data_IF_190198698882
#
_entry.id   IF_190198698882
#
_cell.length_a   1.000
_cell.length_b   1.000
_cell.length_c   1.000
_cell.angle_alpha   90.00
_cell.angle_beta   90.00
_cell.angle_gamma   90.00
#
_symmetry.space_group_name_H-M   'P 1'
#
loop_
_entity.id
_entity.type
_entity.pdbx_description
1 polymer ?
#
# COMPACT_ATOMS: atom_id res chain seq x y z
N UNK A 1 5.73 29.43 12.11
CA UNK A 1 4.77 29.01 11.30
C UNK A 1 3.68 29.72 11.54
N UNK A 2 2.66 29.97 10.74
CA UNK A 2 1.51 30.76 10.46
C UNK A 2 0.18 29.70 10.80
N UNK A 3 -0.42 30.64 12.13
CA UNK A 3 -1.69 29.55 12.23
C UNK A 3 -2.80 30.66 12.55
N UNK A 4 -3.88 30.19 11.37
CA UNK A 4 -4.88 31.23 11.32
C UNK A 4 -6.27 30.12 12.21
N UNK A 5 -6.71 31.06 13.32
CA UNK A 5 -7.95 30.55 13.79
C UNK A 5 -8.67 31.39 14.41
N UNK A 6 -9.59 31.55 14.91
CA UNK A 6 -10.72 32.39 15.83
C UNK A 6 -10.75 31.58 17.00
N UNK A 7 -11.01 30.12 17.61
CA UNK A 7 -10.87 29.45 18.86
C UNK A 7 -10.26 29.69 19.58
N UNK A 8 -10.12 30.18 20.66
CA UNK A 8 -9.55 30.71 21.99
C UNK A 8 -8.81 29.14 22.48
N UNK A 9 -9.32 27.95 22.36
CA UNK A 9 -9.20 26.97 22.85
C UNK A 9 -8.33 26.16 22.12
N UNK A 10 -8.40 26.13 20.49
CA UNK A 10 -7.76 25.56 19.85
C UNK A 10 -6.03 26.50 19.76
N UNK A 11 -6.35 27.68 19.86
CA UNK A 11 -5.08 28.92 20.25
C UNK A 11 -4.12 28.59 21.61
N UNK A 12 -5.14 28.07 22.64
CA UNK A 12 -4.22 27.70 23.75
C UNK A 12 -3.35 26.44 23.58
N UNK A 13 -4.27 25.50 23.03
CA UNK A 13 -3.86 23.91 23.06
C UNK A 13 -2.83 23.97 22.02
N UNK A 14 -2.79 24.81 20.68
CA UNK A 14 -1.45 24.70 19.61
C UNK A 14 -0.59 25.09 20.24
N UNK A 15 -0.93 26.48 20.74
CA UNK A 15 0.12 26.93 21.24
C UNK A 15 1.30 26.02 22.30
N UNK A 16 0.65 25.50 23.17
CA UNK A 16 1.51 24.61 23.77
C UNK A 16 2.00 23.48 23.28
N UNK A 17 1.58 22.99 22.67
CA UNK A 17 2.05 21.34 21.76
C UNK A 17 2.97 21.82 20.78
N UNK A 18 2.91 22.86 20.00
CA UNK A 18 3.95 23.62 19.16
C UNK A 18 5.12 24.01 19.89
N UNK A 19 5.07 24.39 21.15
CA UNK A 19 6.43 24.97 21.42
C UNK A 19 6.82 23.99 21.96
N UNK A 20 6.17 23.09 22.61
CA UNK A 20 6.88 21.60 22.71
C UNK A 20 7.72 20.64 21.55
N UNK A 21 7.13 21.21 20.53
CA UNK A 21 7.93 20.28 19.20
C UNK A 21 8.83 21.32 18.65
N UNK A 22 9.53 22.77 19.31
CA UNK A 22 10.41 23.48 19.49
C UNK A 22 9.62 24.59 18.25
N UNK A 23 8.88 24.52 17.67
CA UNK A 23 8.28 25.75 16.61
C UNK A 23 7.50 26.96 17.58
N UNK A 24 7.77 27.87 16.78
CA UNK A 24 7.77 29.08 17.11
C UNK A 24 5.90 29.72 16.44
N UNK A 25 4.87 29.32 16.92
CA UNK A 25 3.80 29.76 16.16
C UNK A 25 3.38 30.73 16.56
N UNK A 26 3.23 31.66 15.34
CA UNK A 26 2.28 33.29 15.10
C UNK A 26 0.93 32.93 14.83
N UNK A 27 0.02 33.51 15.57
CA UNK A 27 -1.12 33.45 15.22
C UNK A 27 -2.17 34.84 14.88
N UNK A 28 -2.89 34.51 13.78
CA UNK A 28 -4.01 35.32 13.35
C UNK A 28 -5.07 35.12 13.71
N UNK A 29 -6.23 35.92 13.44
CA UNK A 29 -7.84 35.75 14.00
C UNK A 29 -8.58 36.35 12.67
N UNK A 30 -7.57 36.65 11.81
CA UNK A 30 -7.94 37.79 10.59
C UNK A 30 -7.27 37.34 9.11
N UNK A 31 -7.80 36.97 7.81
CA UNK A 31 -7.00 36.28 6.56
C UNK A 31 -6.04 37.58 6.04
N UNK A 32 -6.78 38.65 6.78
CA UNK A 32 -5.72 40.16 6.22
C UNK A 32 -4.48 40.36 7.00
N UNK A 33 -4.99 40.02 8.27
CA UNK A 33 -3.92 39.85 9.13
C UNK A 33 -2.68 38.47 8.52
N UNK A 34 -3.24 37.58 8.52
CA UNK A 34 -2.44 36.32 7.97
C UNK A 34 -1.39 36.75 6.49
N UNK A 35 -2.45 37.42 5.34
CA UNK A 35 -1.22 37.77 4.34
C UNK A 35 -0.59 38.68 4.25
N UNK A 36 -1.09 39.80 5.77
CA UNK A 36 0.32 40.42 5.72
C UNK A 36 1.74 39.57 6.70
N UNK A 37 1.30 38.74 7.65
CA UNK A 37 2.45 38.41 7.81
C UNK A 37 2.93 37.26 6.46
N UNK A 38 2.64 37.05 5.85
CA UNK A 38 3.25 35.91 4.71
C UNK A 38 3.99 37.14 4.16
N UNK A 39 3.07 38.12 3.59
CA UNK A 39 4.23 39.12 2.52
C UNK A 39 5.69 39.34 3.51
N UNK A 40 5.32 39.60 4.63
CA UNK A 40 6.22 40.01 5.53
C UNK A 40 7.60 39.07 6.46
N UNK A 41 6.99 38.08 6.32
CA UNK A 41 8.10 36.95 7.01
C UNK A 41 8.65 35.98 5.68
N UNK A 42 10.14 36.01 5.68
CA UNK A 42 10.83 35.01 4.09
C UNK A 42 11.23 33.48 4.46
N UNK A 43 10.34 33.25 6.11
CA UNK A 43 10.84 32.05 6.22
C UNK A 43 9.62 31.04 6.92
N UNK A 44 8.49 31.27 6.86
CA UNK A 44 7.52 30.26 7.22
C UNK A 44 7.26 29.16 6.05
N UNK A 45 7.71 28.12 6.42
CA UNK A 45 7.77 27.27 5.47
C UNK A 45 6.32 25.60 5.92
N UNK A 46 5.46 26.22 6.68
CA UNK A 46 4.11 25.87 7.11
C UNK A 46 2.99 26.97 7.52
N UNK A 47 1.95 26.66 7.28
CA UNK A 47 0.52 27.34 7.51
C UNK A 47 -0.49 26.19 8.04
N UNK A 48 -0.81 26.50 9.28
CA UNK A 48 -2.40 26.06 9.94
C UNK A 48 -3.30 26.69 9.94
N UNK A 49 -4.18 26.32 9.31
CA UNK A 49 -5.84 26.91 9.11
C UNK A 49 -6.99 26.28 9.57
N UNK A 50 -7.51 27.00 10.61
CA UNK A 50 -8.60 26.18 11.34
C UNK A 50 -9.54 25.62 9.81
N UNK A 51 -10.27 24.66 10.00
CA UNK A 51 -11.48 24.61 8.78
C UNK A 51 -12.74 24.79 9.10
N UNK A 52 -12.84 24.97 10.80
CA UNK A 52 -14.30 25.82 11.09
C UNK A 52 -14.52 27.33 10.42
N UNK A 53 -13.24 27.88 10.33
CA UNK A 53 -13.92 29.35 9.32
C UNK A 53 -14.50 29.32 8.20
N UNK A 54 -14.56 28.38 7.51
CA UNK A 54 -15.09 27.54 6.34
C UNK A 54 -14.77 29.36 5.39
N UNK A 55 -13.50 29.35 5.17
CA UNK A 55 -13.06 30.18 4.23
C UNK A 55 -13.42 29.78 2.20
N UNK A 56 -14.25 30.50 1.83
CA UNK A 56 -14.22 30.61 0.28
C UNK A 56 -12.81 30.52 -0.49
N UNK A 57 -12.82 29.92 -1.81
CA UNK A 57 -11.86 29.42 -2.95
C UNK A 57 -11.30 30.55 -3.27
N UNK A 58 -11.67 31.57 -3.02
CA UNK A 58 -10.66 32.90 -4.02
C UNK A 58 -10.21 33.03 -2.13
N UNK A 59 -10.70 33.40 -1.13
CA UNK A 59 -9.30 33.21 -0.16
C UNK A 59 -8.46 32.19 -0.22
N UNK A 60 -8.90 31.27 -0.49
CA UNK A 60 -7.68 29.99 -0.23
C UNK A 60 -6.68 30.12 -1.72
N UNK A 61 -7.43 30.39 -2.66
CA UNK A 61 -6.34 31.11 -3.70
C UNK A 61 -5.40 32.19 -3.47
N UNK A 62 -5.96 33.50 -3.04
CA UNK A 62 -5.00 34.23 -2.26
C UNK A 62 -3.90 33.98 -1.38
N UNK A 63 -4.17 32.61 -0.17
CA UNK A 63 -3.11 32.48 0.31
C UNK A 63 -2.33 31.34 -0.72
N UNK A 64 -2.83 30.58 -1.38
CA UNK A 64 -1.54 29.92 -2.33
C UNK A 64 -0.87 30.74 -2.97
N UNK A 65 -1.14 31.85 -3.33
CA UNK A 65 -0.32 32.63 -4.02
C UNK A 65 0.71 33.25 -3.21
N UNK A 66 0.27 33.82 -2.30
CA UNK A 66 0.82 34.23 -1.31
C UNK A 66 2.04 33.16 -1.09
N UNK A 67 1.76 31.88 -0.60
CA UNK A 67 2.72 30.87 -0.18
C UNK A 67 3.25 30.04 -0.83
N UNK A 68 3.79 30.23 -2.13
CA UNK A 68 3.87 29.78 -3.05
C UNK A 68 5.43 28.50 -2.52
N UNK A 69 4.62 27.32 -2.97
CA UNK A 69 5.82 26.16 -2.63
C UNK A 69 5.53 25.86 -1.18
N UNK A 70 4.64 26.55 -0.13
CA UNK A 70 4.93 25.77 1.18
C UNK A 70 3.22 24.94 2.09
N UNK A 71 3.48 24.22 2.59
CA UNK A 71 2.37 23.35 3.31
C UNK A 71 1.33 23.86 3.73
N UNK A 72 0.23 24.19 3.05
CA UNK A 72 -1.06 24.44 4.20
C UNK A 72 -2.15 23.20 4.57
N UNK A 73 -1.98 23.26 5.71
CA UNK A 73 -2.42 22.15 6.42
C UNK A 73 -3.80 22.91 7.43
N UNK A 74 -4.91 21.53 6.98
CA UNK A 74 -6.35 22.14 7.48
C UNK A 74 -6.18 21.69 8.57
N UNK A 75 -6.95 22.37 9.79
CA UNK A 75 -6.67 21.25 10.88
C UNK A 75 -8.54 21.91 11.72
N UNK A 76 -8.79 20.83 12.64
CA UNK A 76 -10.25 20.69 13.32
C UNK A 76 -10.05 20.16 14.29
N UNK A 77 -10.86 20.54 15.92
CA UNK A 77 -10.37 20.12 16.69
C UNK A 77 -11.82 19.43 16.96
N UNK A 78 -10.94 17.99 17.59
CA UNK A 78 -12.49 16.98 18.04
C UNK A 78 -13.47 17.24 19.15
N UNK A 79 -14.64 17.58 18.85
CA UNK A 79 -15.67 17.76 19.42
C UNK A 79 -16.75 16.39 19.42
N UNK A 80 -17.15 16.07 20.31
CA UNK A 80 -17.93 14.76 20.16
C UNK A 80 -19.33 14.83 20.26
N UNK A 81 -19.97 14.10 19.12
CA UNK A 81 -21.22 14.34 18.21
C UNK A 81 -21.16 15.40 17.34
N UNK A 82 -19.85 16.21 16.62
CA UNK A 82 -20.22 16.81 15.16
C UNK A 82 -19.67 15.98 14.11
N UNK A 83 -19.78 15.58 13.00
CA UNK A 83 -19.30 15.36 12.38
C UNK A 83 -17.95 16.11 11.68
N UNK A 84 -16.64 15.51 11.20
CA UNK A 84 -15.62 15.74 11.46
C UNK A 84 -15.98 16.59 9.88
N UNK A 85 -15.96 18.28 10.24
CA UNK A 85 -15.91 18.48 8.34
C UNK A 85 -14.96 18.52 7.73
N UNK A 86 -13.55 18.53 8.13
CA UNK A 86 -12.21 17.70 7.93
C UNK A 86 -12.19 16.84 6.67
N UNK A 87 -13.11 15.71 6.27
CA UNK A 87 -13.38 15.22 4.92
C UNK A 87 -13.71 15.63 3.81
N UNK A 88 -14.62 16.68 4.13
CA UNK A 88 -15.44 17.32 2.99
C UNK A 88 -14.75 18.09 2.52
N UNK A 89 -13.75 19.03 2.90
CA UNK A 89 -12.87 19.91 2.33
C UNK A 89 -11.09 19.40 1.80
N UNK A 90 -11.15 17.84 2.14
CA UNK A 90 -9.94 17.73 1.91
C UNK A 90 -9.02 18.07 0.66
N UNK A 91 -9.68 18.68 -0.07
CA UNK A 91 -9.41 19.09 -1.66
C UNK A 91 -8.40 20.53 -1.21
N UNK A 92 -9.39 21.39 -0.41
CA UNK A 92 -8.39 22.87 -0.31
C UNK A 92 -6.98 22.40 0.24
N UNK A 93 -7.09 21.71 0.80
CA UNK A 93 -5.20 21.36 1.49
C UNK A 93 -4.38 20.32 1.72
N UNK A 94 -3.30 20.94 1.50
CA UNK A 94 -1.72 19.62 0.92
C UNK A 94 -2.58 18.38 2.22
N UNK A 95 -2.49 18.84 3.52
CA UNK A 95 -3.00 17.44 4.56
C UNK A 95 -4.10 17.99 5.48
N UNK A 96 -5.26 17.59 5.90
CA UNK A 96 -6.04 17.70 7.16
C UNK A 96 -5.60 17.01 8.13
N UNK A 97 -6.03 17.76 9.25
CA UNK A 97 -5.58 16.95 11.19
C UNK A 97 -6.61 17.01 11.89
N UNK A 98 -7.12 16.35 12.19
CA UNK A 98 -7.64 16.19 13.58
C UNK A 98 -7.31 16.28 14.91
N UNK A 99 -7.08 17.39 15.77
CA UNK A 99 -6.60 17.35 16.83
C UNK A 99 -7.35 16.90 17.91
N UNK A 100 -7.01 15.56 18.50
CA UNK A 100 -7.69 14.95 19.42
C UNK A 100 -7.72 15.98 20.72
N UNK A 101 -8.15 15.72 21.94
CA UNK A 101 -8.95 16.21 22.75
C UNK A 101 -7.43 15.86 23.95
N UNK A 102 -7.47 14.58 23.83
CA UNK A 102 -5.88 14.20 24.57
C UNK A 102 -4.18 14.67 23.83
N UNK A 103 -3.34 15.36 24.79
CA UNK A 103 -2.91 16.24 24.43
C UNK A 103 -1.21 15.67 23.50
N UNK A 104 -1.10 14.10 24.31
CA UNK A 104 -0.20 13.17 23.63
C UNK A 104 -0.62 12.33 22.11
N UNK A 105 -1.56 12.62 22.28
CA UNK A 105 -2.27 12.18 20.67
C UNK A 105 -2.27 13.28 19.54
N UNK A 106 -2.81 14.07 19.98
CA UNK A 106 -2.62 15.66 19.32
C UNK A 106 -1.32 15.61 18.98
N UNK A 107 -0.18 15.96 19.58
CA UNK A 107 1.34 16.22 19.82
C UNK A 107 2.33 15.22 18.25
N UNK A 108 1.71 13.95 18.55
CA UNK A 108 2.13 12.96 17.73
C UNK A 108 1.51 13.21 16.05
N UNK A 109 0.09 13.51 16.19
CA UNK A 109 -0.60 13.86 15.09
C UNK A 109 0.06 15.10 14.57
N UNK A 110 0.49 15.91 15.29
CA UNK A 110 1.07 17.32 14.92
C UNK A 110 2.37 17.41 14.44
N UNK A 111 3.29 16.33 15.07
CA UNK A 111 4.72 16.22 14.62
C UNK A 111 4.54 15.06 13.30
N UNK A 112 3.57 14.32 12.82
CA UNK A 112 3.53 13.85 11.60
C UNK A 112 2.85 14.73 10.63
N UNK A 113 2.10 15.20 11.15
CA UNK A 113 1.78 16.79 9.43
C UNK A 113 2.76 17.52 9.59
N UNK A 114 3.23 17.80 10.60
CA UNK A 114 4.78 19.16 9.96
C UNK A 114 6.20 18.70 10.00
N UNK A 115 6.34 17.27 10.02
CA UNK A 115 7.68 16.81 9.76
C UNK A 115 7.64 17.07 7.86
N UNK A 116 8.86 17.47 7.53
CA UNK A 116 9.12 17.21 6.00
C UNK A 116 9.17 15.84 5.40
N UNK A 117 8.62 15.57 4.35
CA UNK A 117 9.25 13.99 3.60
C UNK A 117 10.50 14.05 3.66
N UNK A 118 11.12 15.04 3.56
CA UNK A 118 12.73 15.22 3.31
C UNK A 118 14.04 15.15 4.44
N UNK A 119 14.10 14.60 5.42
CA UNK A 119 15.07 14.53 6.78
C UNK A 119 15.06 12.83 7.08
N UNK A 120 15.00 12.30 6.62
CA UNK A 120 16.16 10.76 6.71
C UNK A 120 17.05 10.41 7.05
N UNK A 121 17.96 11.20 7.68
CA UNK A 121 19.37 11.87 8.22
C UNK A 121 19.47 11.71 9.77
N UNK A 122 20.02 10.42 10.45
CA UNK A 122 20.48 10.62 11.46
C UNK A 122 19.67 10.15 12.88
N UNK A 123 19.68 8.83 12.87
CA UNK A 123 20.08 8.09 14.24
C UNK A 123 18.79 7.68 15.22
N UNK A 124 18.82 6.34 15.41
CA UNK A 124 18.29 5.73 16.59
C UNK A 124 17.15 5.89 16.74
N UNK A 125 16.20 4.80 16.38
CA UNK A 125 15.21 4.40 16.80
C UNK A 125 15.28 3.32 17.14
N UNK A 126 15.65 2.80 18.76
CA UNK A 126 14.52 1.61 18.66
C UNK A 126 13.11 0.81 18.74
N UNK A 127 13.40 -0.34 18.07
CA UNK A 127 12.27 -0.72 17.43
C UNK A 127 11.01 -0.85 18.60
N UNK A 128 10.05 0.34 18.25
CA UNK A 128 9.11 0.00 19.13
C UNK A 128 8.34 -1.35 19.03
N UNK A 129 8.40 -2.57 19.43
CA UNK A 129 7.54 -3.63 19.57
C UNK A 129 5.91 -2.95 19.33
N UNK A 130 5.34 -3.62 18.34
CA UNK A 130 3.72 -3.69 18.66
C UNK A 130 3.12 -4.24 20.00
N UNK A 131 2.43 -4.06 20.67
CA UNK A 131 1.99 -4.37 21.71
C UNK A 131 1.04 -5.60 21.78
N UNK A 132 1.01 -6.24 20.87
CA UNK A 132 -0.04 -7.46 20.71
C UNK A 132 1.04 -8.04 19.77
N UNK A 133 1.73 -9.62 20.40
CA UNK A 133 2.59 -10.14 20.03
C UNK A 133 1.42 -11.66 19.28
N UNK A 134 0.87 -11.21 18.27
CA UNK A 134 -0.17 -12.23 17.50
C UNK A 134 0.76 -13.89 17.32
N UNK A 135 1.43 -14.45 18.31
CA UNK A 135 1.61 -15.82 17.78
C UNK A 135 0.53 -16.34 17.78
N UNK A 136 -0.22 -16.68 16.70
CA UNK A 136 -1.01 -17.96 16.20
C UNK A 136 -0.71 -18.97 15.94
N UNK A 137 -0.73 -19.63 16.44
CA UNK A 137 -0.46 -21.46 16.90
C UNK A 137 -1.46 -21.78 15.97
N UNK A 138 -1.51 -22.31 14.16
CA UNK A 138 -2.36 -22.97 13.98
C UNK A 138 -2.64 -23.74 14.55
N UNK A 139 -3.65 -24.64 15.58
CA UNK A 139 -4.32 -25.70 15.58
C UNK A 139 -5.47 -26.23 14.86
N UNK A 140 -5.08 -26.63 13.80
CA UNK A 140 -5.98 -27.51 13.01
C UNK A 140 -6.68 -28.23 13.61
N UNK A 141 -7.81 -28.25 14.17
CA UNK A 141 -8.62 -28.99 14.44
C UNK A 141 -10.30 -28.63 13.42
N UNK A 142 -10.78 -29.54 12.56
CA UNK A 142 -11.71 -30.34 11.99
C UNK A 142 -11.88 -31.26 11.05
N UNK A 143 -12.14 -31.81 11.04
CA UNK A 143 -12.93 -32.95 9.95
C UNK A 143 -12.10 -33.78 8.87
N UNK A 144 -11.51 -34.67 9.49
CA UNK A 144 -11.14 -35.84 7.84
C UNK A 144 -12.22 -35.99 7.47
N UNK A 145 -12.22 -35.83 5.90
CA UNK A 145 -13.25 -36.66 4.72
C UNK A 145 -12.12 -37.57 4.39
N UNK A 146 -12.54 -38.54 3.87
CA UNK A 146 -11.87 -39.68 3.50
C UNK A 146 -11.80 -40.19 2.08
N UNK A 147 -9.98 -40.34 1.81
CA UNK A 147 -10.55 -40.43 0.58
C UNK A 147 -9.02 -39.50 -0.64
N UNK A 148 -7.96 -39.45 -0.64
CA UNK A 148 -7.12 -40.96 -1.17
C UNK A 148 -6.12 -40.79 -0.98
N UNK A 149 -4.99 -42.05 -0.95
CA UNK A 149 -3.23 -42.00 -0.13
C UNK A 149 -2.69 -41.64 -1.66
N UNK A 150 -2.43 -40.69 -2.21
CA UNK A 150 -1.19 -40.51 -2.58
C UNK A 150 -0.25 -39.89 -1.93
N UNK A 151 1.08 -41.17 -1.73
CA UNK A 151 2.31 -40.95 -0.95
C UNK A 151 2.81 -39.72 -1.69
N UNK A 152 2.51 -38.03 -1.15
CA UNK A 152 3.62 -37.30 -1.24
C UNK A 152 4.45 -37.03 -0.58
N UNK A 153 6.03 -37.04 -1.01
CA UNK A 153 6.79 -36.83 -0.38
C UNK A 153 7.19 -36.03 0.27
N UNK A 154 7.38 -35.64 1.76
CA UNK A 154 6.80 -34.54 3.01
C UNK A 154 7.67 -33.56 2.66
N UNK A 155 7.36 -32.88 2.05
CA UNK A 155 8.45 -31.41 1.81
C UNK A 155 8.67 -31.14 3.29
N UNK A 156 9.45 -30.41 3.48
CA UNK A 156 9.40 -29.59 5.58
C UNK A 156 8.44 -28.75 5.07
N UNK A 157 7.68 -27.83 6.15
CA UNK A 157 6.94 -27.23 6.45
C UNK A 157 7.34 -25.81 6.46
N UNK A 158 7.34 -25.04 5.12
CA UNK A 158 8.22 -23.98 4.87
C UNK A 158 7.02 -22.60 5.58
N UNK A 159 8.16 -21.95 6.17
CA UNK A 159 7.18 -20.91 7.21
C UNK A 159 7.52 -19.62 6.29
N UNK A 160 6.56 -19.09 5.64
CA UNK A 160 6.12 -17.80 5.02
C UNK A 160 5.75 -17.00 5.97
N UNK A 161 5.76 -15.61 5.44
CA UNK A 161 5.50 -14.49 6.11
C UNK A 161 4.35 -13.59 5.26
N UNK A 162 4.59 -13.43 4.34
CA UNK A 162 3.71 -12.41 3.17
C UNK A 162 2.77 -13.81 2.40
N UNK A 163 3.39 -14.75 1.70
CA UNK A 163 2.73 -15.58 0.86
C UNK A 163 2.37 -16.69 1.44
N UNK A 164 0.97 -17.32 0.91
CA UNK A 164 0.43 -18.69 1.52
C UNK A 164 0.95 -19.95 0.59
N UNK A 165 0.93 -20.93 0.84
CA UNK A 165 2.30 -21.94 0.43
C UNK A 165 1.89 -23.13 1.18
N UNK A 166 0.34 -23.84 1.36
CA UNK A 166 0.15 -24.97 1.45
C UNK A 166 -0.43 -25.56 0.36
N UNK A 167 -0.07 -25.71 -0.89
CA UNK A 167 -0.02 -26.03 -2.18
C UNK A 167 0.67 -26.43 -2.21
N UNK A 168 1.04 -27.88 -3.09
CA UNK A 168 2.64 -28.09 -3.76
C UNK A 168 3.17 -27.38 -4.56
N UNK A 169 2.68 -26.65 -5.15
CA UNK A 169 2.82 -25.59 -6.58
C UNK A 169 3.99 -24.54 -5.59
N UNK A 170 3.17 -23.69 -4.40
CA UNK A 170 3.44 -22.72 -3.72
C UNK A 170 4.52 -23.28 -2.99
N UNK A 171 4.49 -24.20 -2.50
CA UNK A 171 5.99 -24.82 -1.51
C UNK A 171 7.16 -25.02 -2.49
N UNK A 172 6.76 -25.15 -3.74
CA UNK A 172 8.10 -25.57 -4.91
C UNK A 172 8.35 -23.88 -5.21
N UNK A 173 7.84 -23.14 -5.35
CA UNK A 173 7.77 -21.65 -5.51
C UNK A 173 8.65 -21.12 -4.54
N UNK A 174 8.40 -21.32 -3.14
CA UNK A 174 9.31 -20.82 -2.41
C UNK A 174 10.53 -21.73 -2.28
N UNK A 175 10.74 -22.92 -2.16
CA UNK A 175 12.12 -23.13 -2.81
C UNK A 175 12.78 -23.22 -3.79
N UNK A 176 12.39 -22.50 -4.82
CA UNK A 176 12.62 -21.96 -5.88
C UNK A 176 13.28 -20.59 -5.72
N UNK A 177 12.74 -20.01 -4.70
CA UNK A 177 13.06 -18.56 -4.61
C UNK A 177 14.66 -18.79 -3.28
N UNK A 178 14.22 -20.18 -2.90
CA UNK A 178 14.86 -19.91 -1.78
C UNK A 178 16.47 -20.50 -2.52
N UNK A 179 16.43 -21.38 -3.59
CA UNK A 179 17.65 -21.93 -4.06
C UNK A 179 18.25 -20.60 -5.15
N UNK A 180 17.49 -19.70 -6.02
CA UNK A 180 17.72 -18.77 -6.98
C UNK A 180 18.63 -17.22 -6.36
N UNK A 181 17.73 -17.25 -4.41
CA UNK A 181 18.38 -16.44 -3.59
C UNK A 181 20.14 -16.68 -3.62
N UNK A 182 20.81 -17.91 -3.73
CA UNK A 182 22.04 -18.43 -3.56
C UNK A 182 23.36 -17.87 -5.20
N UNK A 183 22.86 -17.55 -6.21
CA UNK A 183 22.51 -17.48 -7.39
C UNK A 183 22.99 -16.18 -7.85
N UNK A 184 21.69 -15.18 -8.08
CA UNK A 184 21.52 -14.87 -9.34
C UNK A 184 21.15 -13.11 -8.57
N UNK A 185 21.42 -12.52 -9.24
CA UNK A 185 21.47 -10.76 -8.88
C UNK A 185 20.34 -10.30 -9.01
N UNK A 186 19.77 -10.61 -10.47
CA UNK A 186 18.46 -9.68 -11.30
C UNK A 186 17.42 -11.42 -11.11
N UNK A 187 16.35 -11.24 -11.00
CA UNK A 187 15.20 -12.00 -11.21
C UNK A 187 14.09 -11.60 -11.84
N UNK A 188 13.40 -12.22 -12.60
CA UNK A 188 12.41 -12.33 -13.43
C UNK A 188 10.80 -12.80 -13.22
N UNK A 189 10.24 -12.48 -12.75
CA UNK A 189 9.12 -13.55 -12.43
C UNK A 189 7.81 -13.30 -12.84
N UNK A 190 7.73 -14.35 -13.89
CA UNK A 190 7.19 -14.70 -14.95
C UNK A 190 5.60 -15.43 -14.39
N UNK A 191 4.08 -14.83 -14.60
CA UNK A 191 3.16 -15.07 -14.36
C UNK A 191 1.87 -15.26 -15.81
N UNK A 192 1.15 -15.92 -16.11
CA UNK A 192 0.24 -15.86 -17.26
C UNK A 192 -0.90 -14.71 -17.00
N UNK A 193 -1.19 -14.85 -15.30
CA UNK A 193 -2.20 -13.37 -15.18
C UNK A 193 -1.91 -12.38 -13.83
N UNK A 194 -2.37 -11.97 -13.28
CA UNK A 194 -2.41 -11.08 -11.88
C UNK A 194 -1.89 -11.30 -11.16
N UNK A 195 -1.09 -11.80 -10.79
CA UNK A 195 -0.19 -12.57 -9.61
C UNK A 195 0.28 -11.77 -8.81
N UNK A 196 0.56 -12.13 -7.73
CA UNK A 196 1.17 -11.65 -6.10
C UNK A 196 2.89 -10.86 -6.32
N UNK A 197 3.36 -10.72 -7.53
CA UNK A 197 4.58 -10.10 -7.48
C UNK A 197 4.83 -9.39 -6.36
N UNK A 198 4.49 -8.54 -6.22
CA UNK A 198 5.32 -7.56 -5.08
C UNK A 198 5.00 -8.21 -3.89
N UNK A 199 4.09 -9.48 -3.33
CA UNK A 199 4.08 -10.01 -2.22
C UNK A 199 5.03 -10.90 -2.46
N UNK A 200 5.26 -11.40 -3.88
CA UNK A 200 6.59 -12.51 -3.62
C UNK A 200 7.67 -11.79 -3.31
N UNK A 201 7.80 -10.86 -3.57
CA UNK A 201 9.10 -9.67 -3.97
C UNK A 201 9.40 -9.05 -2.55
N UNK A 202 8.49 -8.92 -1.19
CA UNK A 202 8.65 -9.16 -0.15
C UNK A 202 9.05 -10.29 0.54
N UNK A 203 8.21 -11.15 0.25
CA UNK A 203 8.57 -12.95 0.79
C UNK A 203 10.16 -13.03 0.78
N UNK A 204 10.89 -12.89 -0.50
CA UNK A 204 12.24 -12.71 -0.82
C UNK A 204 12.85 -11.96 0.17
N UNK A 205 12.29 -10.63 0.60
CA UNK A 205 13.08 -9.82 1.75
C UNK A 205 13.37 -10.28 2.50
N UNK A 206 12.28 -11.08 3.14
CA UNK A 206 11.96 -11.41 4.57
C UNK A 206 13.42 -13.25 4.56
N UNK A 207 13.32 -13.40 3.35
CA UNK A 207 13.86 -14.73 3.27
C UNK A 207 15.53 -14.27 3.36
N UNK A 208 15.81 -13.04 2.98
CA UNK A 208 16.90 -12.71 2.61
C UNK A 208 17.15 -12.41 4.10
N UNK A 209 16.95 -10.89 4.46
CA UNK A 209 16.72 -10.30 5.64
C UNK A 209 16.22 -10.23 6.95
N UNK A 210 15.04 -10.77 6.71
CA UNK A 210 14.43 -10.95 7.82
C UNK A 210 13.66 -9.94 7.49
N UNK A 211 13.32 -9.26 6.96
CA UNK A 211 12.82 -7.70 7.22
C UNK A 211 13.75 -6.67 8.06
N UNK A 212 14.89 -6.95 7.82
CA UNK A 212 16.02 -6.12 9.01
C UNK A 212 15.86 -4.79 7.89
N UNK A 213 15.70 -5.20 6.75
CA UNK A 213 16.38 -3.57 5.74
C UNK A 213 14.69 -3.53 4.80
N UNK A 214 14.25 -2.68 4.70
CA UNK A 214 13.35 -2.63 3.52
C UNK A 214 13.10 -2.96 2.01
N UNK A 215 12.09 -3.29 1.67
CA UNK A 215 12.26 -3.40 0.25
C UNK A 215 12.24 -2.23 -0.70
N UNK A 216 12.70 -1.86 -1.21
CA UNK A 216 12.99 -0.65 -2.37
C UNK A 216 11.89 -0.91 -3.26
N UNK A 217 11.07 -0.24 -3.41
CA UNK A 217 10.32 -0.11 -4.37
C UNK A 217 10.28 1.10 -5.38
N UNK A 218 10.96 1.01 -6.68
CA UNK A 218 11.22 1.97 -7.40
C UNK A 218 10.41 2.18 -8.32
N UNK A 219 10.31 3.40 -8.82
CA UNK A 219 8.79 3.90 -9.82
C UNK A 219 9.46 3.99 -11.18
N UNK A 220 8.91 2.70 -11.80
CA UNK A 220 9.09 2.12 -13.39
C UNK A 220 9.16 3.47 -14.12
N UNK A 221 8.46 4.43 -14.40
CA UNK A 221 8.95 5.04 -15.46
C UNK A 221 9.80 6.14 -15.17
N UNK A 222 10.31 6.59 -13.90
CA UNK A 222 11.01 7.06 -13.34
C UNK A 222 12.50 6.77 -12.99
N UNK A 223 12.37 5.33 -12.99
CA UNK A 223 13.85 4.72 -12.78
C UNK A 223 14.81 5.34 -13.82
N UNK A 224 16.20 5.36 -12.89
CA UNK A 224 17.26 5.49 -13.47
C UNK A 224 18.81 4.87 -13.44
N UNK A 225 19.38 4.76 -14.31
CA UNK A 225 20.26 3.92 -13.59
C UNK A 225 21.63 4.78 -12.57
N UNK A 226 21.70 5.65 -12.47
CA UNK A 226 22.13 6.40 -11.54
C UNK A 226 21.72 6.22 -9.90
N UNK A 227 20.54 6.25 -10.09
CA UNK A 227 19.80 5.89 -8.51
C UNK A 227 19.89 4.58 -8.08
N UNK A 228 20.13 3.70 -9.26
CA UNK A 228 20.33 2.40 -9.11
C UNK A 228 21.70 2.18 -8.27
N UNK A 229 23.19 2.79 -9.40
CA UNK A 229 24.46 2.71 -8.98
C UNK A 229 24.19 3.19 -7.21
N UNK A 230 23.56 4.13 -6.78
CA UNK A 230 23.58 4.82 -5.74
C UNK A 230 23.13 3.87 -4.85
N UNK A 231 22.17 3.04 -4.99
CA UNK A 231 21.44 1.42 -4.04
C UNK A 231 22.26 1.19 -3.90
N UNK A 232 22.96 0.47 -4.93
CA UNK A 232 24.49 -0.60 -5.16
C UNK A 232 25.76 -0.28 -4.42
N UNK A 233 26.01 1.32 -4.36
CA UNK A 233 26.97 1.77 -3.53
C UNK A 233 26.74 1.72 -1.88
N UNK A 234 25.54 2.39 -1.97
CA UNK A 234 25.30 2.15 -0.06
C UNK A 234 25.30 1.01 0.30
N UNK A 235 24.91 -0.10 -0.57
CA UNK A 235 24.13 -0.97 0.08
C UNK A 235 25.76 -2.07 0.45
N UNK A 236 26.76 -1.86 -0.92
CA UNK A 236 28.08 -2.01 -0.58
C UNK A 236 28.71 -1.20 0.13
N UNK A 237 28.70 -0.46 1.09
CA UNK A 237 28.95 0.48 1.65
C UNK A 237 28.67 0.18 3.54
N UNK A 238 26.96 -0.28 3.47
CA UNK A 238 26.75 -0.85 4.84
C UNK A 238 26.71 -2.27 4.80
N UNK A 239 27.61 -2.89 3.99
CA UNK A 239 27.73 -4.41 3.94
C UNK A 239 26.46 -5.59 3.81
N UNK A 240 25.66 -4.69 3.44
CA UNK A 240 24.12 -5.39 3.52
C UNK A 240 23.34 -5.59 1.57
N UNK A 241 22.42 -6.70 2.27
CA UNK A 241 21.65 -7.05 0.59
C UNK A 241 20.56 -6.18 0.67
N UNK A 242 20.55 -5.44 -0.38
CA UNK A 242 19.54 -4.51 -0.78
C UNK A 242 18.45 -5.58 -1.41
N UNK A 243 17.11 -5.51 -1.68
CA UNK A 243 16.38 -5.95 -2.54
C UNK A 243 15.13 -4.79 -3.20
N UNK A 244 15.42 -4.41 -4.06
CA UNK A 244 14.60 -3.79 -5.28
C UNK A 244 14.01 -4.76 -6.06
N UNK A 245 12.52 -4.16 -5.88
CA UNK A 245 11.36 -4.43 -6.97
C UNK A 245 11.11 -3.29 -7.53
N UNK A 246 11.50 -3.49 -8.99
CA UNK A 246 11.07 -2.51 -10.59
C UNK A 246 9.50 -2.59 -11.08
N UNK A 247 8.83 -3.31 -10.25
CA UNK A 247 7.74 -3.24 -11.11
C UNK A 247 7.60 -4.44 -11.98
N UNK A 248 6.70 -4.08 -12.69
CA UNK A 248 5.89 -4.75 -13.70
C UNK A 248 6.45 -4.32 -15.29
N UNK A 249 6.88 -5.17 -16.17
CA UNK A 249 7.46 -4.99 -17.33
C UNK A 249 6.74 -3.62 -18.00
N UNK A 250 5.57 -4.11 -18.21
CA UNK A 250 4.35 -3.00 -18.85
C UNK A 250 4.17 -2.04 -18.57
N UNK A 251 4.53 -1.64 -16.82
CA UNK A 251 4.73 -0.36 -16.52
C UNK A 251 5.85 0.30 -16.51
N UNK A 252 6.73 0.16 -17.45
CA UNK A 252 7.98 0.19 -17.81
C UNK A 252 8.24 0.99 -19.38
N UNK A 253 8.82 2.49 -19.40
CA UNK A 253 9.26 2.97 -20.66
C UNK A 253 10.50 2.60 -21.22
N UNK A 254 10.43 2.63 -22.44
CA UNK A 254 11.92 1.76 -23.53
C UNK A 254 12.90 2.22 -22.45
N UNK A 255 13.23 3.67 -22.37
CA UNK A 255 14.24 4.47 -21.84
C UNK A 255 14.46 3.45 -20.15
N UNK A 256 13.91 3.73 -19.58
CA UNK A 256 13.89 3.03 -18.43
C UNK A 256 14.37 1.56 -18.25
N UNK A 257 13.57 0.59 -19.33
CA UNK A 257 14.22 -0.54 -19.58
C UNK A 257 15.29 -1.00 -20.13
N UNK A 258 15.82 -0.11 -20.47
CA UNK A 258 17.16 0.11 -21.28
C UNK A 258 17.97 0.47 -20.41
N UNK A 259 17.89 1.34 -19.73
CA UNK A 259 19.02 1.49 -18.59
C UNK A 259 18.88 1.10 -17.27
N UNK A 260 17.69 -0.28 -17.26
CA UNK A 260 17.62 -1.07 -16.13
C UNK A 260 18.26 -2.45 -16.88
N UNK A 261 18.61 -2.55 -17.98
CA UNK A 261 19.33 -3.83 -18.63
C UNK A 261 20.37 -3.42 -18.63
N UNK A 262 21.23 -2.27 -18.46
CA UNK A 262 22.35 -2.15 -18.90
C UNK A 262 23.06 -2.17 -17.19
N UNK A 263 22.40 -1.54 -16.15
CA UNK A 263 22.40 -2.13 -15.23
C UNK A 263 22.16 -2.89 -14.68
N UNK A 264 21.96 -4.37 -15.25
CA UNK A 264 21.81 -5.48 -15.26
C UNK A 264 23.11 -6.18 -15.32
N UNK A 265 23.57 -5.71 -16.64
CA UNK A 265 24.76 -6.14 -16.91
C UNK A 265 26.02 -5.87 -15.90
N UNK A 266 25.67 -4.45 -15.56
CA UNK A 266 26.56 -3.88 -14.51
C UNK A 266 26.80 -4.92 -13.17
N UNK A 267 25.89 -5.04 -12.71
CA UNK A 267 25.49 -6.23 -11.63
C UNK A 267 25.91 -7.06 -11.85
N UNK A 268 26.01 -7.79 -13.13
CA UNK A 268 26.30 -9.07 -13.18
C UNK A 268 27.56 -9.36 -13.64
N UNK A 269 28.65 -8.14 -13.44
CA UNK A 269 29.95 -8.07 -13.73
C UNK A 269 30.74 -7.98 -12.68
N UNK A 270 29.59 -7.62 -11.45
CA UNK A 270 30.50 -7.31 -10.19
C UNK A 270 30.70 -8.92 -9.13
N UNK A 271 31.63 -9.20 -8.65
CA UNK A 271 32.19 -9.85 -7.87
C UNK A 271 31.47 -10.13 -6.86
N UNK A 272 30.47 -9.69 -6.06
CA UNK A 272 30.39 -9.61 -4.84
C UNK A 272 29.11 -8.41 -4.96
N UNK A 273 28.03 -8.25 -5.14
CA UNK A 273 26.51 -7.09 -5.45
C UNK A 273 26.11 -7.65 -4.41
N UNK A 274 26.01 -6.37 -4.33
CA UNK A 274 25.00 -6.14 -2.69
C UNK A 274 23.65 -5.56 -3.03
N UNK A 275 23.29 -5.35 -3.71
CA UNK A 275 21.48 -4.96 -4.78
C UNK A 275 21.25 -6.60 -5.35
N UNK A 276 19.78 -6.81 -5.36
CA UNK A 276 19.06 -7.80 -5.72
C UNK A 276 17.80 -7.15 -6.41
N UNK A 277 17.77 -6.81 -7.70
CA UNK A 277 16.67 -6.89 -8.67
C UNK A 277 15.62 -7.83 -9.11
N UNK A 278 14.15 -7.06 -8.70
CA UNK A 278 13.52 -7.89 -8.86
C UNK A 278 12.08 -7.18 -10.13
N UNK A 279 12.10 -7.97 -11.13
CA UNK A 279 10.95 -7.59 -11.81
C UNK A 279 9.64 -8.54 -11.84
N UNK A 280 8.79 -8.28 -12.83
CA UNK A 280 7.51 -9.23 -13.02
C UNK A 280 7.08 -9.03 -14.24
N UNK A 281 6.90 -9.80 -15.00
CA UNK A 281 6.18 -10.02 -16.27
C UNK A 281 5.04 -10.81 -16.55
N UNK A 282 3.76 -10.33 -16.93
CA UNK A 282 2.57 -10.84 -17.19
C UNK A 282 2.59 -11.48 -18.83
N UNK A 283 2.65 -12.77 -19.16
CA UNK A 283 2.93 -13.31 -20.15
C UNK A 283 1.19 -12.95 -20.77
N UNK A 284 1.16 -12.26 -21.90
CA UNK A 284 -0.09 -12.20 -22.91
C UNK A 284 0.00 -10.07 -22.71
N UNK A 285 0.86 -9.59 -21.35
CA UNK A 285 0.70 -8.24 -21.75
C UNK A 285 1.45 -7.15 -22.61
N UNK A 286 2.20 -8.50 -23.42
CA UNK A 286 3.07 -7.58 -24.79
C UNK A 286 2.28 -7.05 -25.57
N UNK A 287 0.81 -6.83 -25.76
CA UNK A 287 -0.06 -5.92 -26.37
C UNK A 287 0.01 -4.52 -25.66
N UNK A 288 -0.11 -4.68 -24.81
CA UNK A 288 0.12 -3.17 -23.77
C UNK A 288 1.26 -2.41 -23.51
N UNK A 289 2.28 -3.20 -24.24
CA UNK A 289 3.66 -2.48 -24.11
C UNK A 289 3.88 -0.88 -24.65
N UNK A 290 4.40 -0.32 -23.98
CA UNK A 290 5.19 1.06 -24.70
C UNK A 290 5.98 0.64 -26.15
N UNK A 291 6.14 1.79 -27.10
CA UNK A 291 6.72 1.08 -27.90
C UNK A 291 8.35 1.22 -27.88
N UNK A 292 8.53 0.03 -28.24
CA UNK A 292 10.39 -0.28 -28.43
C UNK A 292 10.54 -1.11 -26.74
N UNK A 293 9.36 -1.30 -26.14
CA UNK A 293 9.87 -2.56 -24.99
C UNK A 293 9.67 -3.95 -25.15
N UNK A 294 8.65 -4.19 -26.49
CA UNK A 294 9.03 -5.51 -26.63
C UNK A 294 10.00 -5.93 -27.32
N UNK A 295 10.80 -5.38 -27.92
CA UNK A 295 12.29 -5.47 -28.99
C UNK A 295 13.58 -5.62 -27.87
N UNK A 296 13.54 -5.24 -26.26
CA UNK A 296 14.33 -5.54 -25.68
C UNK A 296 13.87 -6.70 -24.29
N UNK A 297 12.60 -7.06 -24.58
CA UNK A 297 12.14 -8.26 -24.00
C UNK A 297 13.55 -9.72 -24.02
N UNK A 298 13.50 -10.35 -24.68
CA UNK A 298 14.36 -11.01 -25.53
C UNK A 298 15.87 -10.94 -24.45
N UNK A 299 16.36 -10.00 -24.33
CA UNK A 299 17.96 -9.17 -24.10
C UNK A 299 17.49 -9.48 -22.70
N UNK A 300 16.19 -8.63 -21.76
CA UNK A 300 15.61 -8.67 -20.57
C UNK A 300 16.14 -10.48 -20.22
N UNK A 301 15.27 -11.46 -20.68
CA UNK A 301 15.09 -12.72 -20.33
C UNK A 301 16.44 -13.60 -20.28
N UNK A 302 17.57 -13.13 -20.93
CA UNK A 302 18.79 -13.55 -20.93
C UNK A 302 19.45 -13.82 -20.13
N UNK A 303 19.39 -11.89 -19.42
CA UNK A 303 20.40 -11.42 -18.60
C UNK A 303 19.36 -11.41 -16.88
N UNK A 304 18.23 -12.24 -16.75
CA UNK A 304 17.67 -12.54 -15.29
C UNK A 304 17.39 -13.97 -15.50
N UNK A 305 17.21 -14.67 -14.29
CA UNK A 305 17.00 -15.61 -13.89
C UNK A 305 15.13 -15.86 -13.96
N UNK A 306 14.68 -16.15 -14.85
CA UNK A 306 13.05 -17.11 -14.71
C UNK A 306 13.00 -17.77 -14.19
N UNK A 307 11.55 -16.81 -12.90
CA UNK A 307 11.06 -17.63 -11.42
C UNK A 307 9.49 -17.86 -12.06
N UNK A 308 8.61 -18.85 -12.41
CA UNK A 308 7.30 -19.17 -12.94
C UNK A 308 6.45 -18.83 -11.84
N UNK A 309 5.58 -18.09 -11.42
CA UNK A 309 4.49 -17.87 -10.02
C UNK A 309 3.50 -18.68 -11.13
N UNK A 310 3.23 -19.98 -10.12
CA UNK A 310 2.16 -20.43 -10.65
C UNK A 310 -0.07 -19.85 -10.05
N UNK A 311 -0.10 -20.12 -11.12
CA UNK A 311 -1.72 -19.60 -11.47
C UNK A 311 -2.64 -20.65 -10.12
N UNK A 312 -3.85 -19.45 -9.51
CA UNK A 312 -4.43 -20.42 -8.63
C UNK A 312 -5.49 -21.82 -9.04
N UNK A 313 -5.27 -22.45 -10.39
CA UNK A 313 -5.39 -23.39 -11.11
C UNK A 313 -4.48 -24.53 -10.45
N UNK A 314 -3.59 -24.06 -10.00
CA UNK A 314 -2.40 -25.27 -9.90
C UNK A 314 -1.77 -25.37 -8.13
N UNK A 315 -2.88 -24.15 -7.16
CA UNK A 315 -2.83 -24.23 -6.40
C UNK A 315 -3.93 -23.84 -5.32
N UNK A 316 -4.97 -24.66 -5.34
CA UNK A 316 -6.53 -25.07 -4.79
C UNK A 316 -6.63 -25.09 -3.31
N UNK A 317 -5.46 -25.42 -3.00
CA UNK A 317 -5.37 -25.53 -1.30
C UNK A 317 -5.32 -24.05 -1.20
N UNK A 318 -4.59 -22.99 -1.49
CA UNK A 318 -4.26 -22.21 -1.44
C UNK A 318 -5.44 -21.30 -1.25
N UNK A 319 -5.90 -21.47 -1.52
CA UNK A 319 -7.76 -20.05 -2.17
C UNK A 319 -8.11 -20.11 -0.55
N UNK A 320 -8.30 -20.98 0.20
CA UNK A 320 -9.04 -20.71 1.45
C UNK A 320 -8.62 -19.96 2.08
N UNK A 321 -6.90 -20.06 2.79
CA UNK A 321 -6.10 -19.55 3.82
C UNK A 321 -6.07 -17.88 2.93
N UNK A 322 -6.19 -17.61 1.95
CA UNK A 322 -5.93 -16.33 1.32
C UNK A 322 -6.99 -15.74 1.21
N UNK A 323 -8.46 -16.38 1.30
CA UNK A 323 -9.55 -15.76 1.39
C UNK A 323 -9.62 -15.32 2.56
N UNK A 324 -9.28 -15.67 3.52
CA UNK A 324 -9.53 -15.41 4.89
C UNK A 324 -8.61 -14.64 5.74
N UNK A 325 -7.43 -14.34 5.07
CA UNK A 325 -6.53 -13.45 5.22
C UNK A 325 -6.81 -12.26 4.73
N UNK A 326 -7.50 -11.89 3.89
CA UNK A 326 -7.96 -11.06 3.05
C UNK A 326 -9.33 -10.63 4.08
N UNK A 327 -10.23 -11.04 4.28
CA UNK A 327 -11.40 -11.01 5.08
C UNK A 327 -10.78 -10.34 6.32
N UNK A 328 -9.73 -10.72 6.72
CA UNK A 328 -9.44 -10.82 7.84
C UNK A 328 -8.57 -9.09 8.39
N UNK A 329 -8.13 -8.81 7.04
CA UNK A 329 -7.36 -7.80 6.51
C UNK A 329 -8.29 -6.64 6.57
N UNK A 330 -9.16 -6.66 5.68
CA UNK A 330 -10.51 -5.65 5.13
C UNK A 330 -11.46 -5.63 6.76
N UNK A 331 -11.59 -6.64 7.84
CA UNK A 331 -12.43 -6.59 8.96
C UNK A 331 -11.52 -5.63 9.69
N UNK A 332 -9.86 -5.64 9.52
CA UNK A 332 -9.11 -4.70 10.84
C UNK A 332 -9.37 -3.63 10.04
N UNK A 333 -9.05 -3.45 8.77
CA UNK A 333 -9.43 -1.67 8.28
C UNK A 333 -10.56 -1.44 8.37
N UNK A 334 -11.67 -2.03 7.94
CA UNK A 334 -13.29 -1.70 8.13
C UNK A 334 -14.20 -2.32 9.05
N UNK A 335 -13.74 -1.89 10.53
CA UNK A 335 -14.51 -2.72 11.59
C UNK A 335 -15.66 -2.42 11.08
N UNK A 336 -16.80 -1.45 10.86
CA UNK A 336 -18.08 -1.28 10.39
C UNK A 336 -18.82 -2.27 9.78
N UNK A 337 -17.74 -2.78 8.92
CA UNK A 337 -18.80 -3.75 7.89
C UNK A 337 -19.22 -5.25 8.56
N UNK A 338 -20.44 -5.10 8.04
CA UNK A 338 -21.14 -6.23 8.30
C UNK A 338 -20.49 -7.45 8.25
N UNK A 339 -19.77 -8.46 7.03
CA UNK A 339 -19.27 -9.15 6.88
C UNK A 339 -17.80 -9.62 7.76
N UNK A 340 -18.24 -11.05 8.24
CA UNK A 340 -17.78 -11.65 9.22
C UNK A 340 -16.61 -12.85 8.83
N UNK A 341 -17.67 -13.39 8.18
CA UNK A 341 -16.47 -15.04 7.55
C UNK A 341 -17.37 -14.74 6.22
N UNK A 342 -16.27 -15.72 5.29
CA UNK A 342 -17.14 -16.89 3.77
C UNK A 342 -17.81 -17.78 4.51
N UNK A 343 -18.71 -18.22 4.00
CA UNK A 343 -19.29 -19.80 3.69
C UNK A 343 -18.19 -20.29 3.20
N UNK A 344 -18.49 -21.93 3.83
CA UNK A 344 -18.27 -22.89 3.14
C UNK A 344 -18.43 -23.29 1.68
N UNK A 345 -19.46 -23.06 0.96
CA UNK A 345 -20.25 -23.09 -0.16
C UNK A 345 -19.53 -22.60 -1.07
N UNK A 346 -19.16 -20.95 0.12
CA UNK A 346 -18.47 -20.01 -0.95
C UNK A 346 -16.84 -20.11 -1.13
N UNK A 347 -16.32 -20.67 -0.87
CA UNK A 347 -14.79 -21.44 -0.48
C UNK A 347 -14.81 -22.27 -1.43
N UNK A 348 -15.67 -23.36 -1.59
CA UNK A 348 -15.96 -24.35 -2.46
C UNK A 348 -15.92 -23.83 -3.91
N UNK A 349 -16.79 -22.80 -3.98
CA UNK A 349 -17.28 -22.29 -5.56
C UNK A 349 -16.01 -21.65 -5.98
N UNK A 350 -15.23 -20.92 -5.50
CA UNK A 350 -14.45 -20.37 -5.56
C UNK A 350 -13.10 -21.31 -6.15
N UNK A 351 -12.78 -22.77 -5.31
CA UNK A 351 -12.34 -23.39 -5.98
C UNK A 351 -12.65 -24.08 -6.63
N UNK A 352 -13.75 -24.18 -7.43
CA UNK A 352 -14.49 -25.05 -8.52
C UNK A 352 -13.83 -24.13 -9.78
N UNK A 353 -14.05 -22.81 -9.47
CA UNK A 353 -13.79 -21.59 -10.43
C UNK A 353 -12.60 -21.16 -10.32
N UNK A 354 -11.43 -21.62 -9.80
CA UNK A 354 -10.01 -20.99 -9.61
C UNK A 354 -9.36 -20.66 -10.42
N UNK A 355 -9.58 -21.18 -11.73
CA UNK A 355 -9.00 -21.43 -13.11
C UNK A 355 -9.55 -19.60 -13.75
N UNK A 356 -10.39 -19.26 -13.60
CA UNK A 356 -11.33 -17.71 -13.80
C UNK A 356 -10.46 -16.77 -13.00
N UNK A 357 -9.45 -16.45 -12.05
CA UNK A 357 -9.50 -15.77 -10.90
C UNK A 357 -7.98 -16.06 -11.03
N UNK A 358 -7.22 -14.27 -10.81
CA UNK A 358 -6.09 -14.13 -10.37
C UNK A 358 -5.93 -13.76 -9.17
N UNK A 359 -4.66 -13.66 -8.02
CA UNK A 359 -4.71 -13.22 -7.23
C UNK A 359 -5.59 -11.84 -6.72
N UNK A 360 -4.98 -10.78 -7.77
CA UNK A 360 -5.41 -9.31 -7.59
C UNK A 360 -7.00 -9.39 -8.00
N UNK A 361 -7.63 -10.47 -8.82
CA UNK A 361 -9.09 -10.28 -9.25
C UNK A 361 -9.89 -10.94 -8.34
N UNK A 362 -9.05 -12.18 -7.50
CA UNK A 362 -9.81 -12.29 -6.13
C UNK A 362 -10.14 -11.65 -5.19
N UNK A 363 -8.82 -10.35 -5.19
CA UNK A 363 -8.92 -9.94 -3.71
C UNK A 363 -9.66 -8.26 -4.15
N UNK A 364 -10.15 -8.10 -5.51
CA UNK A 364 -10.88 -7.01 -6.12
C UNK A 364 -12.28 -7.34 -6.15
N UNK A 365 -12.94 -9.04 -6.11
CA UNK A 365 -13.98 -9.35 -6.25
C UNK A 365 -14.25 -9.78 -4.66
N UNK A 366 -13.42 -9.87 -3.70
CA UNK A 366 -13.11 -9.93 -2.50
C UNK A 366 -13.65 -8.76 -1.58
N UNK A 367 -13.15 -7.76 -2.07
CA UNK A 367 -13.10 -6.56 -1.33
C UNK A 367 -14.88 -5.54 -1.53
N UNK A 368 -15.27 -6.11 -3.01
CA UNK A 368 -16.81 -5.19 -3.72
C UNK A 368 -17.56 -6.06 -3.28
N UNK A 369 -17.69 -7.46 -2.63
CA UNK A 369 -18.58 -8.29 -2.51
C UNK A 369 -18.47 -7.84 -0.51
N UNK A 370 -17.01 -7.55 -0.08
CA UNK A 370 -16.88 -7.43 1.41
C UNK A 370 -18.12 -5.86 1.67
N UNK A 371 -17.43 -5.25 0.71
CA UNK A 371 -18.19 -3.75 1.18
C UNK A 371 -19.59 -3.56 1.19
N UNK A 372 -20.44 -4.18 -0.46
CA UNK A 372 -21.86 -4.13 -0.84
C UNK A 372 -22.83 -5.26 0.08
N UNK A 373 -22.03 -6.22 0.43
CA UNK A 373 -22.96 -7.19 1.58
C UNK A 373 -23.43 -6.52 2.47
N UNK A 374 -24.60 -6.93 2.64
CA UNK A 374 -25.54 -6.39 3.81
C UNK A 374 -25.79 -7.81 4.97
N UNK A 375 -24.93 -8.60 4.98
CA UNK A 375 -25.06 -9.82 5.93
C UNK A 375 -23.82 -10.35 6.19
N UNK A 376 -23.75 -11.26 7.43
CA UNK A 376 -22.69 -11.13 8.09
C UNK A 376 -21.53 -12.56 7.62
N UNK A 377 -21.62 -13.53 6.26
CA UNK A 377 -21.54 -14.23 5.34
C UNK A 377 -21.66 -14.21 4.17
N UNK A 378 -20.35 -14.29 4.02
CA UNK A 378 -20.35 -14.14 2.05
C UNK A 378 -21.03 -15.46 1.37
N UNK A 379 -21.88 -15.24 0.99
CA UNK A 379 -22.49 -16.61 0.02
C UNK A 379 -22.03 -16.54 -1.22
N UNK A 380 -22.07 -17.62 -2.44
CA UNK A 380 -21.98 -17.91 -3.31
C UNK A 380 -21.88 -17.06 -4.68
N UNK A 381 -23.29 -16.41 -4.37
CA UNK A 381 -23.93 -15.59 -4.70
C UNK A 381 -23.58 -14.59 -4.58
N UNK A 382 -22.96 -13.53 -3.26
CA UNK A 382 -22.34 -12.59 -3.52
C UNK A 382 -21.03 -12.57 -4.30
N UNK A 383 -20.44 -13.19 -4.10
CA UNK A 383 -19.17 -13.47 -4.97
C UNK A 383 -19.96 -13.13 -7.08
N UNK A 384 -20.57 -13.71 -7.47
CA UNK A 384 -21.74 -13.71 -8.66
C UNK A 384 -22.06 -12.38 -8.91
N UNK A 385 -22.76 -11.75 -7.88
CA UNK A 385 -23.33 -10.55 -8.01
C UNK A 385 -22.42 -9.34 -8.57
N UNK A 386 -21.28 -9.32 -7.04
CA UNK A 386 -20.50 -8.15 -7.21
C UNK A 386 -19.08 -8.70 -7.55
N UNK A 387 -18.93 -9.86 -8.19
CA UNK A 387 -17.86 -10.15 -9.32
C UNK A 387 -17.79 -9.33 -10.30
N UNK A 388 -16.69 -9.00 -10.35
CA UNK A 388 -16.60 -7.64 -11.76
C UNK A 388 -17.99 -8.23 -13.06
N UNK A 389 -18.90 -7.48 -13.27
CA UNK A 389 -19.42 -7.06 -14.71
C UNK A 389 -18.24 -5.91 -15.30
N UNK A 390 -18.35 -6.08 -15.86
CA UNK A 390 -17.69 -4.80 -16.76
C UNK A 390 -17.25 -2.95 -16.45
N UNK A 391 -16.11 -2.57 -16.72
CA UNK A 391 -15.45 -0.93 -16.38
C UNK A 391 -16.84 -0.06 -16.19
N UNK A 392 -18.07 -0.43 -16.90
CA UNK A 392 -19.50 0.31 -16.31
C UNK A 392 -20.42 0.02 -14.91
N UNK A 393 -19.73 -1.54 -14.72
CA UNK A 393 -20.38 -1.46 -13.18
C UNK A 393 -19.47 -0.92 -12.13
N UNK A 394 -18.52 -1.43 -12.47
CA UNK A 394 -17.29 -0.28 -11.26
C UNK A 394 -17.25 0.81 -10.48
N UNK A 395 -17.69 1.79 -11.45
CA UNK A 395 -18.76 2.70 -11.44
C UNK A 395 -19.71 3.09 -10.64
N UNK A 396 -20.82 1.90 -11.53
CA UNK A 396 -22.47 1.90 -10.92
C UNK A 396 -21.90 1.24 -9.44
N UNK A 397 -20.99 0.21 -8.97
CA UNK A 397 -20.83 -0.28 -7.77
C UNK A 397 -20.48 0.76 -7.12
N UNK A 398 -19.19 1.76 -7.56
CA UNK A 398 -18.85 2.94 -6.43
C UNK A 398 -20.14 3.92 -6.24
N UNK A 399 -21.12 4.01 -7.11
CA UNK A 399 -22.46 4.93 -6.80
C UNK A 399 -22.85 4.26 -5.71
N UNK A 400 -23.49 2.75 -6.06
CA UNK A 400 -24.33 1.80 -5.27
C UNK A 400 -23.83 1.50 -3.60
N UNK A 401 -22.53 1.73 -3.42
CA UNK A 401 -22.11 1.83 -2.45
C UNK A 401 -22.08 2.57 -1.84
N UNK A 402 -22.06 4.17 -2.17
CA UNK A 402 -22.50 5.36 -1.54
C UNK A 402 -23.47 5.88 -1.30
N UNK A 403 -24.19 5.60 -2.16
CA UNK A 403 -26.10 5.64 -1.47
C UNK A 403 -26.76 4.22 -0.73
N UNK A 404 -25.93 3.15 -0.46
CA UNK A 404 -26.12 2.23 0.53
C UNK A 404 -25.95 2.54 1.58
N UNK A 405 -24.62 3.28 1.81
CA UNK A 405 -23.69 4.60 2.99
C UNK A 405 -24.55 5.29 3.57
N UNK A 406 -24.70 6.34 2.37
CA UNK A 406 -25.84 7.55 2.58
C UNK A 406 -27.19 7.84 2.16
N UNK A 407 -27.96 7.17 2.97
CA UNK A 407 -29.20 7.58 2.05
C UNK A 407 -29.84 8.84 1.64
N UNK A 408 -30.04 8.46 0.54
CA UNK A 408 -30.61 10.15 0.56
C UNK A 408 -31.36 11.05 1.59
N UNK A 409 -31.27 12.15 2.23
CA UNK A 409 -32.38 12.39 3.33
C UNK A 409 -33.69 12.80 2.83
N UNK A 410 -34.44 12.24 1.51
CA UNK A 410 -35.80 12.93 0.74
C UNK A 410 -37.10 12.23 1.12
N UNK A 411 -36.74 10.99 2.17
CA UNK A 411 -37.85 10.45 2.75
C UNK A 411 -38.10 10.80 3.81
N UNK A 412 -37.40 11.68 4.38
CA UNK A 412 -38.12 12.17 6.17
C UNK A 412 -39.52 13.01 5.90
N UNK A 413 -40.04 13.37 4.66
CA UNK A 413 -41.11 13.99 4.46
C UNK A 413 -42.20 13.09 4.01
N UNK A 414 -43.15 12.18 4.55
CA UNK A 414 -43.75 11.75 4.14
C UNK A 414 -45.24 11.25 5.40
#
# INVERSE_FOLDING_TARGET
MLILTRDRKARSQLSLLLRELGFRPVFHESLEGLLAAIQTQETSETCLIDIELELDLESMEQIRLAQAGEKIIGFECYRAGVEAKAEKVAALYSSVLILPTHAERAKLRLKHALNPIGQSGSTNRLATRSPFPMKRTLTSALGTLPGTKQRATFMTPVHTRYLVSESRAARQLIHDLKQKKSKSCSLLLESHEEAEFELIAREMNYLDNGDSLSLELIDGPHLSIDYLQVLERQANKEKAIVIAYAGRVDGLNQSSLSELIDFIEYLSSLRNPHMRLILAHEKGSEACFQSGVVEQLPKLRTLTESIHVPAFAERPEDIAPICQMLIASMRAAHPFLQVSRLSPETIAYLIEHRSEYAYAKLVRILRNSFALCRHRTLLPDDIKNFGESDLTTQHLLESMADESYFPSNETANA
#
